data_IF_648320376329
#
_entry.id   IF_648320376329
#
_cell.length_a   1.000
_cell.length_b   1.000
_cell.length_c   1.000
_cell.angle_alpha   90.00
_cell.angle_beta   90.00
_cell.angle_gamma   90.00
#
_symmetry.space_group_name_H-M   'P 1'
#
loop_
_entity.id
_entity.type
_entity.pdbx_description
1 polymer ?
#
# COMPACT_ATOMS: atom_id res chain seq x y z
N UNK A 1 14.15 12.45 4.95
CA UNK A 1 13.71 14.08 5.08
C UNK A 1 12.44 14.03 6.22
N UNK A 2 12.95 14.79 7.28
CA UNK A 2 12.48 14.94 8.73
C UNK A 2 11.15 15.96 8.22
N UNK A 3 11.40 17.04 7.45
CA UNK A 3 10.54 17.62 7.10
C UNK A 3 9.17 17.39 6.53
N UNK A 4 9.56 16.57 5.04
CA UNK A 4 8.38 15.48 4.42
C UNK A 4 7.67 14.65 5.54
N UNK A 5 8.30 14.60 6.29
CA UNK A 5 7.68 13.21 7.25
C UNK A 5 6.64 13.72 8.28
N UNK A 6 6.94 15.14 8.42
CA UNK A 6 5.91 15.69 9.98
C UNK A 6 5.16 16.23 8.40
N UNK A 7 5.44 16.83 7.72
CA UNK A 7 4.11 17.56 6.59
C UNK A 7 3.20 16.10 6.06
N UNK A 8 3.74 14.81 5.37
CA UNK A 8 2.76 13.65 5.34
C UNK A 8 2.31 13.63 6.69
N UNK A 9 2.35 13.67 7.78
CA UNK A 9 2.16 13.33 9.32
C UNK A 9 0.18 14.22 9.84
N UNK A 10 0.66 15.73 9.24
CA UNK A 10 -0.36 16.77 9.50
C UNK A 10 -1.58 16.69 8.32
N UNK A 11 -1.22 16.39 6.89
CA UNK A 11 -1.75 16.43 5.72
C UNK A 11 -2.54 14.87 6.05
N UNK A 12 -2.22 13.84 6.79
CA UNK A 12 -3.45 12.79 7.65
C UNK A 12 -3.93 13.14 8.30
N UNK A 13 -3.53 13.64 9.07
CA UNK A 13 -4.50 14.03 10.12
C UNK A 13 -5.40 14.85 9.78
N UNK A 14 -5.36 16.07 9.01
CA UNK A 14 -6.51 17.35 8.10
C UNK A 14 -7.08 16.04 7.44
N UNK A 15 -6.85 15.16 7.01
CA UNK A 15 -7.49 14.33 5.89
C UNK A 15 -8.23 13.22 6.54
N UNK A 16 -7.82 12.93 8.03
CA UNK A 16 -8.66 12.29 8.82
C UNK A 16 -9.93 12.33 9.68
N UNK A 17 -9.80 13.80 10.16
CA UNK A 17 -10.83 14.90 10.79
C UNK A 17 -12.03 14.84 9.62
N UNK A 18 -11.13 15.62 8.54
CA UNK A 18 -12.38 15.75 7.43
C UNK A 18 -13.07 14.57 6.63
N UNK A 19 -13.12 13.82 6.72
CA UNK A 19 -13.22 12.34 6.76
C UNK A 19 -13.84 11.46 7.72
N UNK A 20 -14.39 12.63 8.96
CA UNK A 20 -13.96 10.92 10.19
C UNK A 20 -15.44 10.56 10.06
N UNK A 21 -16.80 11.47 9.25
CA UNK A 21 -17.65 10.08 8.97
C UNK A 21 -17.60 9.38 8.30
N UNK A 22 -16.57 8.92 7.63
CA UNK A 22 -16.61 7.48 6.62
C UNK A 22 -15.68 6.61 7.55
N UNK A 23 -15.48 6.84 8.76
CA UNK A 23 -14.71 5.60 10.21
C UNK A 23 -15.64 5.39 10.51
N UNK A 24 -15.48 4.02 10.43
CA UNK A 24 -16.88 2.93 10.62
C UNK A 24 -16.39 2.51 12.54
N UNK A 25 -16.54 2.70 13.22
CA UNK A 25 -16.39 3.36 14.66
C UNK A 25 -16.56 1.32 15.36
N UNK A 26 -15.53 1.08 16.10
CA UNK A 26 -14.93 -0.66 16.33
C UNK A 26 -14.24 -1.04 15.43
N UNK A 27 -13.45 -0.41 14.17
CA UNK A 27 -12.32 -0.92 13.14
C UNK A 27 -10.97 -0.68 13.18
N UNK A 28 -10.31 -1.22 13.29
CA UNK A 28 -8.83 -0.54 13.46
C UNK A 28 -8.70 0.94 13.03
N UNK A 29 -8.67 1.69 13.66
CA UNK A 29 -8.38 3.04 13.52
C UNK A 29 -6.59 3.51 12.71
N UNK A 30 -6.09 2.60 13.14
CA UNK A 30 -4.07 2.31 13.16
C UNK A 30 -4.64 2.51 11.67
N UNK A 31 -5.06 0.99 10.86
CA UNK A 31 -5.26 0.73 9.49
C UNK A 31 -6.12 1.62 8.94
N UNK A 32 -7.11 2.41 9.20
CA UNK A 32 -7.61 3.44 8.45
C UNK A 32 -6.69 4.35 8.39
N UNK A 33 -5.84 4.77 9.49
CA UNK A 33 -4.99 6.33 9.42
C UNK A 33 -3.83 6.09 8.30
N UNK A 34 -3.45 5.03 8.41
CA UNK A 34 -2.55 4.21 7.45
C UNK A 34 -2.46 4.06 6.09
N UNK A 35 -3.72 3.43 5.46
CA UNK A 35 -4.23 3.71 4.32
C UNK A 35 -4.73 5.42 3.68
N UNK A 36 -4.60 6.37 4.82
CA UNK A 36 -5.27 7.67 4.57
C UNK A 36 -3.55 8.14 3.98
N UNK A 37 -2.64 7.77 4.86
CA UNK A 37 -1.12 8.47 4.86
C UNK A 37 -0.54 7.64 3.51
N UNK A 38 -0.95 6.38 3.20
CA UNK A 38 -0.26 5.81 2.02
C UNK A 38 -0.56 6.19 0.88
N UNK A 39 -1.95 6.50 0.79
CA UNK A 39 -2.52 7.25 -0.22
C UNK A 39 -2.19 8.76 -0.45
N UNK A 40 -1.71 9.15 0.27
CA UNK A 40 -1.01 10.79 0.06
C UNK A 40 0.06 10.54 -0.16
N UNK A 41 0.96 9.54 0.13
CA UNK A 41 2.07 9.62 0.38
C UNK A 41 2.43 8.98 -1.63
N UNK A 42 1.56 8.14 -2.26
CA UNK A 42 1.62 7.42 -3.35
C UNK A 42 1.30 8.39 -4.17
N UNK A 43 0.10 9.29 -3.90
CA UNK A 43 -0.63 10.10 -4.89
C UNK A 43 0.73 11.40 -5.31
N UNK A 44 1.25 11.57 -4.01
CA UNK A 44 2.39 13.00 -3.64
C UNK A 44 3.74 12.36 -4.62
N UNK A 45 4.09 11.10 -4.39
CA UNK A 45 5.17 10.65 -5.34
C UNK A 45 4.70 10.50 -6.68
N UNK A 46 3.46 10.07 -7.38
CA UNK A 46 3.36 9.86 -8.25
C UNK A 46 3.27 11.61 -9.42
N UNK A 47 2.86 12.60 -8.30
CA UNK A 47 2.78 13.61 -8.85
C UNK A 47 4.09 14.39 -8.95
N UNK A 48 5.23 14.14 -8.44
CA UNK A 48 6.49 14.26 -8.69
C UNK A 48 7.02 13.56 -9.42
N UNK A 49 6.65 12.32 -9.73
CA UNK A 49 7.12 11.70 -10.61
C UNK A 49 6.98 12.13 -11.92
N UNK A 50 5.87 12.39 -11.98
CA UNK A 50 5.48 13.01 -13.24
C UNK A 50 6.03 14.49 -14.21
N UNK A 51 6.32 15.22 -13.06
CA UNK A 51 6.48 16.61 -12.78
C UNK A 51 8.05 16.52 -13.09
N UNK A 52 8.93 15.16 -13.11
CA UNK A 52 10.05 14.80 -13.72
C UNK A 52 10.30 14.26 -14.99
N UNK A 53 9.03 13.43 -15.00
CA UNK A 53 8.95 12.80 -16.38
C UNK A 53 9.17 13.98 -17.45
N UNK A 54 8.71 15.40 -17.92
CA UNK A 54 8.60 16.04 -18.61
C UNK A 54 10.20 16.41 -18.66
N UNK A 55 10.84 15.35 -18.38
CA UNK A 55 12.70 15.86 -18.30
C UNK A 55 13.30 15.11 -18.65
N UNK A 56 12.68 13.94 -17.86
CA UNK A 56 13.17 12.18 -18.19
C UNK A 56 12.22 10.99 -18.60
N UNK A 57 12.39 10.66 -19.71
CA UNK A 57 11.86 9.28 -19.93
C UNK A 57 11.86 7.77 -19.21
N UNK A 58 11.62 7.91 -17.89
CA UNK A 58 11.97 6.74 -17.29
C UNK A 58 10.78 6.39 -16.20
N UNK A 59 9.51 6.11 -16.38
CA UNK A 59 8.54 5.43 -15.68
C UNK A 59 8.51 4.32 -15.37
N UNK A 60 9.95 3.32 -15.65
CA UNK A 60 10.20 2.17 -14.92
C UNK A 60 10.67 1.99 -13.08
N UNK A 61 11.72 3.53 -13.19
CA UNK A 61 12.58 3.82 -11.67
C UNK A 61 11.85 4.01 -10.68
N UNK A 62 10.46 4.14 -11.30
CA UNK A 62 9.82 4.86 -9.87
C UNK A 62 9.48 3.80 -8.88
N UNK A 63 9.00 2.33 -9.40
CA UNK A 63 8.68 0.84 -8.48
C UNK A 63 9.40 0.38 -8.30
N UNK A 64 10.56 0.96 -8.52
CA UNK A 64 11.90 0.01 -8.30
C UNK A 64 12.89 0.96 -6.88
N UNK A 65 12.41 2.10 -6.57
CA UNK A 65 12.98 3.07 -5.82
C UNK A 65 11.67 2.81 -4.56
N UNK A 66 10.52 2.70 -4.52
CA UNK A 66 9.35 1.95 -3.79
C UNK A 66 9.72 0.83 -2.84
N UNK A 67 10.82 -0.06 -3.37
CA UNK A 67 11.72 -0.90 -2.45
C UNK A 67 13.01 -0.91 -1.94
N UNK A 68 13.01 0.25 -2.16
CA UNK A 68 14.16 0.48 -0.99
C UNK A 68 14.21 1.27 0.18
N UNK A 69 13.14 1.88 0.31
CA UNK A 69 12.49 2.77 1.81
C UNK A 69 12.14 2.12 2.99
N UNK A 70 12.45 0.97 3.08
CA UNK A 70 12.57 -0.07 4.03
C UNK A 70 13.80 0.60 4.90
N UNK A 71 13.44 1.54 6.08
CA UNK A 71 14.60 1.22 7.34
C UNK A 71 14.23 0.43 8.11
N UNK A 72 15.20 -0.09 8.64
CA UNK A 72 15.41 -1.26 9.56
C UNK A 72 15.64 -1.05 10.82
N UNK A 73 14.70 -1.25 11.37
CA UNK A 73 14.64 -1.34 13.06
C UNK A 73 14.81 -3.35 13.47
N UNK A 74 15.86 -3.48 13.68
CA UNK A 74 16.40 -4.63 14.96
C UNK A 74 15.81 -5.95 14.38
N UNK A 75 16.20 -6.88 15.52
CA UNK A 75 16.13 -8.08 14.81
C UNK A 75 14.50 -8.89 15.06
N UNK A 76 13.52 -8.33 16.17
CA UNK A 76 12.30 -8.55 16.30
C UNK A 76 11.19 -8.52 14.84
N UNK A 77 11.90 -6.69 14.41
CA UNK A 77 11.50 -6.32 13.17
C UNK A 77 11.42 -7.41 11.90
N UNK A 78 12.65 -8.02 11.87
CA UNK A 78 13.34 -8.91 10.61
C UNK A 78 12.42 -10.42 10.74
N UNK A 79 12.11 -10.63 11.86
CA UNK A 79 11.43 -12.37 11.96
C UNK A 79 9.59 -11.82 11.39
N UNK A 80 9.56 -11.05 12.17
CA UNK A 80 8.12 -10.47 12.25
C UNK A 80 7.80 -10.17 10.10
N UNK A 81 8.93 -9.38 9.51
CA UNK A 81 8.87 -9.23 8.25
C UNK A 81 9.15 -10.48 7.16
N UNK A 82 9.95 -11.63 7.40
CA UNK A 82 10.01 -12.82 7.09
C UNK A 82 8.60 -13.45 6.65
N UNK A 83 7.58 -13.46 8.21
CA UNK A 83 6.67 -14.34 8.36
C UNK A 83 5.54 -13.83 7.35
N UNK A 84 5.75 -12.36 7.61
CA UNK A 84 4.61 -11.75 6.51
C UNK A 84 5.25 -11.96 5.10
N UNK A 85 6.04 -12.25 4.64
CA UNK A 85 6.77 -12.52 3.03
C UNK A 85 6.79 -13.68 2.88
N UNK A 86 6.42 -14.68 3.70
CA UNK A 86 6.55 -16.23 3.56
C UNK A 86 4.78 -16.33 3.49
N UNK A 87 4.15 -15.56 4.39
CA UNK A 87 2.50 -15.62 4.41
C UNK A 87 2.08 -14.80 2.76
N UNK A 88 2.46 -14.45 2.28
CA UNK A 88 2.15 -13.62 1.12
C UNK A 88 3.14 -14.48 0.12
N UNK A 89 3.99 -14.82 0.09
CA UNK A 89 4.20 -15.84 -0.49
C UNK A 89 3.04 -17.32 -1.00
N UNK A 90 3.11 -17.87 0.06
CA UNK A 90 1.95 -18.80 0.23
C UNK A 90 0.32 -18.77 0.01
N UNK A 91 0.31 -17.48 -0.82
CA UNK A 91 -1.00 -16.93 -1.23
C UNK A 91 -1.22 -17.57 -2.86
N UNK A 92 -1.97 -18.02 -3.11
CA UNK A 92 -2.32 -18.11 -4.44
C UNK A 92 -2.47 -16.97 -5.43
N UNK A 93 -1.81 -17.48 -6.76
CA UNK A 93 -1.14 -16.54 -7.93
C UNK A 93 -2.73 -15.68 -8.09
N UNK A 94 -3.45 -16.04 -8.00
CA UNK A 94 -4.72 -15.36 -8.25
C UNK A 94 -5.02 -14.17 -7.24
N UNK A 95 -4.62 -14.07 -6.28
CA UNK A 95 -5.35 -12.86 -4.68
C UNK A 95 -3.64 -12.65 -5.10
N UNK A 96 -2.26 -13.14 -4.89
CA UNK A 96 -1.20 -12.37 -4.92
C UNK A 96 -0.74 -11.78 -5.20
N UNK A 97 -0.97 -11.77 -6.84
CA UNK A 97 -0.52 -10.72 -8.08
C UNK A 97 -1.22 -8.97 -7.75
N UNK A 98 -3.01 -9.59 -7.80
CA UNK A 98 -3.31 -8.26 -7.89
C UNK A 98 -3.24 -7.08 -5.73
N UNK A 99 -2.25 -7.95 -5.45
CA UNK A 99 -2.56 -7.71 -4.06
C UNK A 99 -0.72 -6.97 -3.81
N UNK A 100 -0.11 -7.75 -4.64
CA UNK A 100 1.44 -6.74 -4.72
C UNK A 100 0.95 -5.75 -5.81
N UNK A 101 0.47 -5.69 -6.57
CA UNK A 101 0.30 -4.44 -7.45
C UNK A 101 -0.31 -3.61 -6.91
N UNK A 102 -1.30 -3.56 -5.79
CA UNK A 102 -1.86 -2.22 -5.46
C UNK A 102 -0.98 -1.95 -4.00
N UNK A 103 0.13 -2.72 -3.32
CA UNK A 103 0.99 -2.71 -2.51
C UNK A 103 1.92 -1.45 -3.17
N UNK A 104 2.95 -2.35 -4.35
CA UNK A 104 3.36 -1.54 -5.47
C UNK A 104 3.32 -0.57 -5.55
N UNK A 105 1.98 0.10 -5.62
CA UNK A 105 1.15 1.37 -5.74
C UNK A 105 0.74 1.58 -6.69
N UNK A 106 0.24 0.64 -7.09
CA UNK A 106 -1.35 0.77 -8.84
C UNK A 106 -2.48 0.73 -8.33
N UNK A 107 -3.17 1.58 -8.95
CA UNK A 107 -4.61 1.80 -8.70
C UNK A 107 -5.39 0.70 -9.09
N UNK A 108 -6.35 0.60 -8.57
CA UNK A 108 -7.39 -0.61 -8.77
C UNK A 108 -7.80 -0.59 -10.10
N UNK A 109 -7.91 0.89 -10.80
CA UNK A 109 -8.39 0.73 -12.17
C UNK A 109 -7.08 0.39 -13.04
N UNK A 110 -6.04 0.48 -12.64
CA UNK A 110 -4.46 0.19 -13.46
C UNK A 110 -4.22 -1.12 -13.32
N UNK A 111 -5.08 -1.78 -12.03
CA UNK A 111 -4.37 -3.32 -11.90
C UNK A 111 -5.57 -4.22 -12.64
N UNK A 112 -6.89 -3.59 -12.99
CA UNK A 112 -7.58 -4.30 -13.74
C UNK A 112 -6.89 -4.25 -15.30
N UNK A 113 -6.59 -3.18 -15.63
CA UNK A 113 -6.18 -2.78 -16.99
C UNK A 113 -4.85 -4.08 -17.31
N UNK A 114 -4.02 -4.08 -16.56
CA UNK A 114 -2.56 -4.90 -16.43
C UNK A 114 -3.10 -6.32 -16.58
N UNK A 115 -4.26 -6.61 -15.37
CA UNK A 115 -4.98 -7.92 -15.09
C UNK A 115 -6.04 -8.57 -16.54
N UNK A 116 -6.07 -7.31 -17.19
CA UNK A 116 -7.23 -7.55 -18.11
C UNK A 116 -8.60 -8.20 -17.68
N UNK A 117 -9.04 -7.75 -16.38
CA UNK A 117 -10.15 -8.39 -15.69
C UNK A 117 -11.17 -7.22 -14.81
N UNK A 118 -12.46 -6.86 -14.61
CA UNK A 118 -13.08 -6.29 -14.35
C UNK A 118 -12.92 -5.86 -12.57
N UNK A 119 -13.12 -4.64 -12.65
CA UNK A 119 -12.62 -3.85 -11.53
C UNK A 119 -13.32 -4.46 -9.91
N UNK A 120 -14.00 -5.13 -9.74
CA UNK A 120 -15.01 -5.62 -9.43
C UNK A 120 -14.08 -6.75 -9.14
N UNK A 121 -13.55 -7.62 -9.88
CA UNK A 121 -12.93 -8.97 -9.46
C UNK A 121 -12.17 -8.58 -8.70
N UNK A 122 -10.79 -7.41 -9.42
CA UNK A 122 -9.49 -6.71 -8.58
C UNK A 122 -10.04 -6.61 -6.88
N UNK A 123 -11.20 -5.86 -6.86
CA UNK A 123 -11.12 -5.64 -5.31
C UNK A 123 -11.38 -6.64 -5.14
N UNK A 124 -12.43 -7.76 -4.81
CA UNK A 124 -12.62 -8.87 -4.30
C UNK A 124 -11.60 -9.16 -4.02
N UNK A 125 -10.27 -9.63 -5.00
CA UNK A 125 -8.93 -10.71 -5.05
C UNK A 125 -8.10 -9.76 -3.74
N UNK A 126 -7.83 -8.67 -3.74
CA UNK A 126 -7.51 -7.95 -2.57
C UNK A 126 -7.79 -7.56 -1.33
N UNK A 127 -9.18 -7.92 -1.73
CA UNK A 127 -10.12 -8.22 -0.37
C UNK A 127 -9.80 -9.55 0.43
N UNK A 128 -10.05 -10.71 -0.46
CA UNK A 128 -9.65 -12.26 0.29
C UNK A 128 -8.16 -12.28 0.62
N UNK A 129 -7.23 -11.59 -0.11
CA UNK A 129 -5.92 -11.48 -0.29
C UNK A 129 -5.79 -11.05 1.33
N UNK A 130 -6.17 -10.14 1.67
CA UNK A 130 -5.82 -9.54 3.28
C UNK A 130 -6.97 -10.44 4.33
N UNK A 131 -7.77 -11.32 4.00
CA UNK A 131 -8.46 -11.75 4.61
C UNK A 131 -7.68 -13.40 5.11
N UNK A 132 -7.13 -13.64 4.29
CA UNK A 132 -6.14 -15.12 4.08
C UNK A 132 -4.99 -14.59 5.04
N UNK A 133 -4.58 -13.55 4.68
CA UNK A 133 -2.96 -12.70 5.42
C UNK A 133 -3.26 -12.59 6.98
N UNK A 134 -4.58 -12.56 7.46
CA UNK A 134 -4.99 -12.18 8.52
C UNK A 134 -5.02 -13.23 9.26
N UNK A 135 -5.96 -14.23 8.23
CA UNK A 135 -6.24 -15.60 9.12
C UNK A 135 -4.96 -16.78 9.81
N UNK A 136 -3.70 -16.09 8.20
CA UNK A 136 -2.38 -16.80 8.85
C UNK A 136 -1.77 -16.18 9.64
N UNK A 137 -1.60 -14.94 9.81
CA UNK A 137 -0.94 -14.46 10.95
C UNK A 137 -1.51 -14.13 12.43
N UNK A 138 -2.44 -14.37 12.67
CA UNK A 138 -3.30 -14.06 13.83
C UNK A 138 -3.18 -15.73 13.99
N UNK A 139 -2.72 -16.50 13.98
CA UNK A 139 -2.21 -17.61 14.52
C UNK A 139 -1.10 -18.07 15.14
N UNK A 140 -0.93 -16.90 15.29
CA UNK A 140 0.96 -16.82 15.74
C UNK A 140 0.67 -15.33 17.03
#
# INVERSE_FOLDING_TARGET
DSEAANDLFQETLYKALANQEKYNVGTNIKAWLFTIMRNIFINDYRRKAKQKTVFDNCANDYLINLKQASVSNAAESSLRMKEITEAIHQLPEIFKTPFRLYFDGYKYQEIADVLAEPLGTVKSRIHFARKLLKERLTRY
#
